data_IF_393947639378
#
_entry.id   IF_393947639378
#
_cell.length_a   1.000
_cell.length_b   1.000
_cell.length_c   1.000
_cell.angle_alpha   90.00
_cell.angle_beta   90.00
_cell.angle_gamma   90.00
#
_symmetry.space_group_name_H-M   'P 1'
#
loop_
_entity.id
_entity.type
_entity.pdbx_description
1 polymer ?
#
# COMPACT_ATOMS: atom_id res chain seq x y z
N UNK A 1 -32.94 20.64 6.86
CA UNK A 1 -31.40 20.13 7.44
C UNK A 1 -30.48 21.11 8.07
N UNK A 2 -30.13 20.99 9.25
CA UNK A 2 -29.32 22.56 9.98
C UNK A 2 -27.94 22.55 9.30
N UNK A 3 -26.91 23.32 9.53
CA UNK A 3 -26.03 23.80 9.16
C UNK A 3 -25.10 22.27 10.05
N UNK A 4 -25.38 22.25 10.93
CA UNK A 4 -24.86 21.12 11.77
C UNK A 4 -24.81 19.49 11.40
N UNK A 5 -25.83 19.76 10.82
CA UNK A 5 -26.09 17.92 10.46
C UNK A 5 -25.64 18.18 8.85
N UNK A 6 -25.01 18.88 8.21
CA UNK A 6 -24.43 18.56 7.19
C UNK A 6 -23.04 18.93 7.02
N UNK A 7 -22.33 19.31 7.81
CA UNK A 7 -21.30 19.50 8.70
C UNK A 7 -20.44 17.47 9.10
N UNK A 8 -21.64 17.37 9.77
CA UNK A 8 -21.34 15.69 10.19
C UNK A 8 -21.79 14.63 9.08
N UNK A 9 -22.36 15.10 8.13
CA UNK A 9 -22.37 14.15 7.23
C UNK A 9 -21.28 14.51 6.27
N UNK A 10 -20.64 15.30 5.66
CA UNK A 10 -18.92 15.69 5.25
C UNK A 10 -18.62 15.35 5.98
N UNK A 11 -18.29 15.16 7.34
CA UNK A 11 -17.08 14.10 8.22
C UNK A 11 -17.53 12.66 7.98
N UNK A 12 -18.76 12.38 8.20
CA UNK A 12 -18.58 10.92 8.02
C UNK A 12 -18.23 10.64 6.50
N UNK A 13 -18.26 11.38 5.68
CA UNK A 13 -17.93 10.83 4.37
C UNK A 13 -16.88 11.08 3.89
N UNK A 14 -16.03 12.09 4.84
CA UNK A 14 -14.57 11.88 4.67
C UNK A 14 -13.77 11.15 5.34
N UNK A 15 -14.41 10.56 6.68
CA UNK A 15 -13.61 9.46 6.97
C UNK A 15 -13.64 8.10 6.45
N UNK A 16 -15.21 7.68 5.97
CA UNK A 16 -15.18 6.98 5.04
C UNK A 16 -13.91 6.56 3.56
N UNK A 17 -13.93 7.83 2.93
CA UNK A 17 -13.25 7.78 1.90
C UNK A 17 -11.58 7.87 2.74
N UNK A 18 -11.11 8.40 3.48
CA UNK A 18 -9.92 8.31 3.72
C UNK A 18 -9.47 6.88 4.22
N UNK A 19 -10.69 6.10 5.36
CA UNK A 19 -10.16 4.60 5.77
C UNK A 19 -10.74 3.48 4.44
N UNK A 20 -11.18 3.91 3.46
CA UNK A 20 -11.08 3.20 2.07
C UNK A 20 -9.77 2.98 1.73
N UNK A 21 -9.19 4.64 1.51
CA UNK A 21 -8.32 4.76 0.82
C UNK A 21 -6.58 4.68 1.63
N UNK A 22 -6.73 3.81 2.64
CA UNK A 22 -5.53 3.68 4.09
C UNK A 22 -6.27 2.53 3.57
N UNK A 23 -6.78 1.56 3.67
CA UNK A 23 -7.07 -0.19 3.86
C UNK A 23 -6.30 -0.64 2.54
N UNK A 24 -6.57 0.58 1.60
CA UNK A 24 -6.48 -0.22 -0.01
C UNK A 24 -4.86 0.13 -0.29
N UNK A 25 -3.99 0.91 0.73
CA UNK A 25 -2.75 0.93 0.86
C UNK A 25 -2.34 -0.15 1.62
N UNK A 26 -2.74 -0.90 2.86
CA UNK A 26 -2.72 -1.77 3.68
C UNK A 26 -2.57 -2.99 3.18
N UNK A 27 -3.79 -3.00 2.13
CA UNK A 27 -3.93 -4.61 1.40
C UNK A 27 -2.48 -4.37 0.08
N UNK A 28 -2.25 -3.18 -0.60
CA UNK A 28 -1.23 -3.59 -1.70
C UNK A 28 -0.19 -3.94 -1.01
N UNK A 29 0.27 -3.27 0.38
CA UNK A 29 1.71 -3.51 1.09
C UNK A 29 1.87 -4.73 1.35
N UNK A 30 1.13 -5.37 2.06
CA UNK A 30 0.75 -6.46 2.47
C UNK A 30 0.45 -8.08 1.37
N UNK A 31 -0.10 -7.59 0.34
CA UNK A 31 0.25 -8.00 -0.95
C UNK A 31 1.68 -8.57 -1.42
N UNK A 32 2.18 -6.83 -1.77
CA UNK A 32 3.32 -6.97 -2.13
C UNK A 32 4.43 -7.72 -1.31
N UNK A 33 4.47 -7.83 -0.44
CA UNK A 33 5.09 -8.69 0.98
C UNK A 33 4.59 -9.96 1.05
N UNK A 34 3.84 -10.38 0.83
CA UNK A 34 3.28 -12.24 0.92
C UNK A 34 4.00 -12.76 -0.19
N UNK A 35 3.39 -12.13 -1.89
CA UNK A 35 4.02 -12.30 -2.92
C UNK A 35 5.61 -12.69 -3.30
N UNK A 36 6.09 -11.51 -2.57
CA UNK A 36 7.68 -11.55 -3.02
C UNK A 36 8.54 -12.27 -1.78
N UNK A 37 8.00 -12.21 -0.56
CA UNK A 37 8.23 -13.48 0.10
C UNK A 37 8.57 -14.57 -0.06
N UNK A 38 6.77 -15.07 -0.59
CA UNK A 38 7.00 -16.67 -1.64
C UNK A 38 7.72 -16.73 -2.77
N UNK A 39 7.79 -15.58 -3.46
CA UNK A 39 8.27 -16.05 -5.34
C UNK A 39 9.73 -16.07 -5.16
N UNK A 40 10.31 -15.65 -3.88
CA UNK A 40 11.65 -15.27 -3.09
C UNK A 40 12.40 -16.30 -2.26
N UNK A 41 11.29 -17.00 -1.95
CA UNK A 41 11.65 -18.59 -1.17
C UNK A 41 11.86 -17.67 0.24
N UNK A 42 11.70 -16.68 0.28
CA UNK A 42 12.45 -16.22 1.89
C UNK A 42 11.23 -15.81 3.24
N UNK A 43 11.58 -15.69 4.09
CA UNK A 43 11.06 -15.67 5.50
C UNK A 43 9.70 -14.49 5.59
N UNK A 44 10.94 -13.33 5.38
CA UNK A 44 10.42 -12.01 5.92
C UNK A 44 11.45 -10.99 4.61
N UNK A 45 10.56 -9.49 4.41
CA UNK A 45 11.47 -8.38 4.16
C UNK A 45 12.27 -7.81 5.28
N UNK A 46 13.41 -7.53 4.66
CA UNK A 46 14.05 -6.35 5.71
C UNK A 46 13.36 -5.30 6.07
N UNK A 47 13.14 -4.93 7.71
CA UNK A 47 12.97 -3.61 8.00
C UNK A 47 12.49 -2.43 7.55
N UNK A 48 13.80 -1.85 6.72
CA UNK A 48 13.90 -0.92 6.06
C UNK A 48 13.11 -0.93 4.71
N UNK A 49 13.42 -2.05 3.88
CA UNK A 49 11.98 -1.95 3.31
C UNK A 49 10.81 -1.62 3.40
N UNK A 50 10.36 -3.01 3.95
CA UNK A 50 8.92 -2.74 4.63
C UNK A 50 9.01 -1.00 5.37
N UNK A 51 9.51 -0.63 5.38
CA UNK A 51 9.38 1.07 6.18
C UNK A 51 9.22 1.72 4.66
N UNK A 52 10.10 1.35 3.76
CA UNK A 52 10.05 2.19 2.54
C UNK A 52 8.84 2.17 1.26
N UNK A 53 8.39 0.60 2.07
CA UNK A 53 6.64 -0.03 1.39
C UNK A 53 5.75 1.13 1.88
N UNK A 54 5.93 0.82 3.38
CA UNK A 54 4.57 1.90 3.82
C UNK A 54 4.55 3.46 4.03
N UNK A 55 6.20 4.32 3.29
CA UNK A 55 6.17 5.04 2.78
C UNK A 55 5.56 5.62 1.65
N UNK A 56 5.68 4.65 0.91
CA UNK A 56 5.50 4.63 -0.88
C UNK A 56 3.91 5.21 -0.74
N UNK A 57 3.43 5.90 -1.91
CA UNK A 57 2.76 6.42 -2.26
C UNK A 57 1.69 5.20 -3.29
N UNK A 58 0.27 5.04 -3.01
CA UNK A 58 -0.70 4.48 -3.39
C UNK A 58 -0.22 4.13 -5.18
N UNK A 59 0.17 5.34 -5.58
CA UNK A 59 0.51 4.87 -7.17
C UNK A 59 1.62 4.01 -7.33
N UNK A 60 3.01 4.13 -7.01
CA UNK A 60 3.56 3.57 -7.00
C UNK A 60 3.80 1.97 -6.36
N UNK A 61 2.77 2.03 -5.17
CA UNK A 61 2.24 0.38 -4.99
C UNK A 61 1.53 0.25 -5.56
N UNK A 62 0.73 0.08 -6.55
CA UNK A 62 -0.03 -0.30 -7.58
C UNK A 62 0.92 -0.97 -8.46
N UNK A 63 1.84 0.11 -9.32
CA UNK A 63 2.71 -0.35 -10.04
C UNK A 63 3.59 -1.48 -10.11
N UNK A 64 4.40 -1.31 -8.97
CA UNK A 64 4.68 -2.59 -7.79
C UNK A 64 3.99 -4.20 -7.92
N UNK A 65 2.74 -4.05 -7.50
CA UNK A 65 1.85 -5.24 -7.83
C UNK A 65 1.41 -5.42 -9.02
N UNK A 66 0.84 -4.51 -9.83
CA UNK A 66 1.02 -4.97 -11.38
C UNK A 66 2.18 -5.51 -12.17
N UNK A 67 3.07 -5.37 -11.52
CA UNK A 67 4.69 -5.70 -11.82
C UNK A 67 5.23 -7.08 -10.87
N UNK A 68 4.30 -7.44 -10.02
CA UNK A 68 4.88 -8.69 -8.89
C UNK A 68 5.68 -9.81 -9.80
N UNK A 69 5.32 -10.01 -10.61
CA UNK A 69 5.42 -11.27 -11.34
C UNK A 69 6.39 -11.05 -12.66
N UNK A 70 7.34 -9.73 -12.64
CA UNK A 70 8.23 -9.55 -13.24
C UNK A 70 9.35 -9.34 -12.43
N UNK A 71 9.31 -9.12 -10.49
CA UNK A 71 10.33 -9.09 -9.92
C UNK A 71 11.28 -10.50 -9.60
N UNK A 72 12.09 -10.50 -9.73
CA UNK A 72 13.10 -11.57 -9.77
C UNK A 72 14.14 -11.76 -8.52
N UNK A 73 13.85 -10.34 -7.47
CA UNK A 73 14.93 -10.31 -6.43
C UNK A 73 14.43 -9.02 -5.85
N UNK A 74 15.66 -9.03 -4.84
CA UNK A 74 14.98 -7.78 -3.87
C UNK A 74 15.55 -6.43 -4.42
N UNK A 75 16.49 -6.56 -5.30
CA UNK A 75 16.97 -5.17 -6.03
C UNK A 75 15.71 -4.97 -6.92
N UNK A 76 15.36 -5.74 -7.65
CA UNK A 76 14.03 -5.35 -8.65
C UNK A 76 12.92 -4.88 -8.05
N UNK A 77 12.33 -5.24 -6.88
CA UNK A 77 11.58 -4.49 -5.82
C UNK A 77 12.29 -3.11 -5.47
N UNK A 78 12.93 -3.13 -5.14
CA UNK A 78 14.14 -1.46 -4.37
C UNK A 78 13.89 -0.44 -5.68
N UNK A 79 14.36 -0.78 -6.95
CA UNK A 79 14.08 0.01 -8.36
C UNK A 79 13.17 0.79 -8.10
N UNK A 80 11.54 -0.04 -7.68
CA UNK A 80 10.20 1.00 -7.54
C UNK A 80 10.33 2.11 -6.47
N UNK A 81 10.88 1.56 -5.90
CA UNK A 81 11.28 2.44 -4.32
C UNK A 81 11.90 3.82 -3.92
N UNK A 82 13.15 3.48 -5.34
CA UNK A 82 13.70 5.01 -5.67
C UNK A 82 13.25 6.19 -5.96
#
# INVERSE_FOLDING_TARGET
MSTADKLREEGKLAGIKEGIREGRKEELIETIILFTTVKLEIDSLSPELERNLNNTGLGTLKIIRDNLLNIESLEDLEKYLN
#
